data_IF_311429937285
#
_entry.id   IF_311429937285
#
_cell.length_a   1.000
_cell.length_b   1.000
_cell.length_c   1.000
_cell.angle_alpha   90.00
_cell.angle_beta   90.00
_cell.angle_gamma   90.00
#
_symmetry.space_group_name_H-M   'P 1'
#
loop_
_entity.id
_entity.type
_entity.pdbx_description
1 polymer ?
#
# COMPACT_ATOMS: atom_id res chain seq x y z
N UNK A 1 13.64 4.83 -6.75
CA UNK A 1 14.19 3.78 -6.01
C UNK A 1 15.06 3.98 -4.88
N UNK A 2 15.59 4.97 -5.23
CA UNK A 2 17.01 5.39 -4.51
C UNK A 2 16.38 5.93 -2.60
N UNK A 3 15.43 5.79 -2.63
CA UNK A 3 14.84 6.27 -1.10
C UNK A 3 14.55 4.76 -0.60
N UNK A 4 13.99 3.98 -1.44
CA UNK A 4 13.78 2.24 -0.23
C UNK A 4 15.14 1.95 -0.25
N UNK A 5 16.18 2.44 -1.20
CA UNK A 5 17.40 1.24 -1.25
C UNK A 5 18.32 1.85 -0.32
N UNK A 6 18.16 3.02 0.45
CA UNK A 6 18.11 3.94 1.34
C UNK A 6 17.75 3.23 2.76
N UNK A 7 16.56 3.03 3.05
CA UNK A 7 16.06 2.54 4.09
C UNK A 7 16.40 1.32 4.46
N UNK A 8 15.85 0.13 3.26
CA UNK A 8 15.93 -0.89 3.72
C UNK A 8 17.24 -1.60 4.20
N UNK A 9 18.43 -1.52 4.23
CA UNK A 9 19.44 -2.12 4.85
C UNK A 9 19.59 -1.59 6.47
N UNK A 10 18.89 -0.34 6.84
CA UNK A 10 18.52 -0.25 7.64
C UNK A 10 17.84 -0.72 8.69
N UNK A 11 16.65 -1.07 7.73
CA UNK A 11 15.50 -1.88 8.39
C UNK A 11 16.18 -2.69 8.30
N UNK A 12 16.68 -3.91 7.98
CA UNK A 12 16.84 -5.60 7.67
C UNK A 12 18.12 -5.28 8.99
N UNK A 13 18.90 -4.79 8.99
CA UNK A 13 19.87 -5.08 10.38
C UNK A 13 19.32 -4.72 11.52
N UNK A 14 18.05 -4.21 11.86
CA UNK A 14 17.09 -4.71 12.72
C UNK A 14 16.12 -5.57 12.80
N UNK A 15 16.01 -6.60 12.15
CA UNK A 15 14.81 -7.36 11.98
C UNK A 15 15.65 -8.66 12.22
N UNK A 16 15.30 -9.43 13.41
CA UNK A 16 15.58 -10.79 13.74
C UNK A 16 14.27 -11.49 13.60
N UNK A 17 14.60 -12.63 14.14
CA UNK A 17 13.40 -13.68 14.46
C UNK A 17 13.64 -13.97 15.77
N UNK A 18 12.89 -13.97 16.87
CA UNK A 18 13.26 -14.19 18.23
C UNK A 18 11.81 -15.58 18.35
N UNK A 19 12.28 -16.21 19.47
CA UNK A 19 11.25 -17.26 20.12
C UNK A 19 9.59 -16.44 20.89
N UNK A 20 8.94 -17.10 20.01
CA UNK A 20 7.15 -16.31 20.70
C UNK A 20 6.55 -17.42 21.29
N UNK A 21 6.05 -18.05 22.68
CA UNK A 21 5.85 -19.01 23.01
C UNK A 21 6.14 -20.36 22.13
N UNK A 22 5.33 -21.28 21.49
CA UNK A 22 5.70 -22.32 21.00
C UNK A 22 6.07 -21.97 19.43
N UNK A 23 6.30 -20.80 19.00
CA UNK A 23 6.85 -20.35 17.26
C UNK A 23 7.30 -19.32 17.82
N UNK A 24 7.89 -18.73 16.03
CA UNK A 24 8.82 -17.80 16.63
C UNK A 24 7.92 -16.44 15.79
N UNK A 25 8.71 -15.60 15.82
CA UNK A 25 8.00 -14.05 15.75
C UNK A 25 9.01 -13.10 14.77
N UNK A 26 8.82 -12.58 14.38
CA UNK A 26 9.61 -11.38 13.36
C UNK A 26 9.63 -10.41 14.58
N UNK A 27 10.85 -9.95 15.21
CA UNK A 27 11.08 -8.30 16.22
C UNK A 27 12.00 -7.64 15.24
N UNK A 28 11.60 -6.16 16.05
CA UNK A 28 12.86 -5.09 15.53
C UNK A 28 13.41 -4.81 16.87
N UNK A 29 14.46 -4.92 16.72
CA UNK A 29 15.21 -4.45 17.53
C UNK A 29 15.76 -2.61 17.61
N UNK A 30 15.69 -2.28 18.56
CA UNK A 30 16.04 -0.77 18.73
C UNK A 30 15.00 -0.22 19.70
N UNK A 31 14.90 0.93 20.22
CA UNK A 31 14.59 1.64 20.76
C UNK A 31 12.73 1.87 20.27
N UNK A 32 11.96 1.72 21.27
CA UNK A 32 10.53 1.98 20.78
C UNK A 32 10.10 3.57 20.61
N UNK A 33 10.83 3.98 21.27
CA UNK A 33 10.89 5.54 21.22
C UNK A 33 11.08 6.12 19.86
N UNK A 34 11.60 4.76 18.91
CA UNK A 34 12.89 6.40 18.08
C UNK A 34 11.72 6.43 16.66
N UNK A 35 11.50 7.57 16.05
CA UNK A 35 10.71 7.78 15.37
C UNK A 35 10.72 7.10 13.76
N UNK A 36 11.88 6.77 13.67
CA UNK A 36 12.07 6.03 12.19
C UNK A 36 12.02 4.73 12.63
N UNK A 37 10.92 3.96 13.35
CA UNK A 37 10.65 2.53 13.82
C UNK A 37 9.91 2.08 12.99
N UNK A 38 8.76 3.21 12.37
CA UNK A 38 7.72 3.04 11.76
C UNK A 38 7.69 2.59 10.35
N UNK A 39 9.40 2.98 9.86
CA UNK A 39 10.12 3.13 8.39
C UNK A 39 10.20 1.70 8.40
N UNK A 40 10.81 1.11 8.89
CA UNK A 40 11.37 -0.50 8.98
C UNK A 40 10.23 -1.53 8.55
N UNK A 41 9.71 -1.97 9.38
CA UNK A 41 8.67 -2.80 8.64
C UNK A 41 7.75 -1.87 7.24
N UNK A 42 7.80 -1.00 7.08
CA UNK A 42 7.29 -0.26 5.68
C UNK A 42 7.90 -0.70 4.45
N UNK A 43 9.90 -0.11 4.82
CA UNK A 43 10.43 -0.47 4.41
C UNK A 43 10.61 -1.62 3.39
N UNK A 44 10.89 -3.16 4.51
CA UNK A 44 10.81 -3.96 4.31
C UNK A 44 9.55 -4.70 3.67
N UNK A 45 8.26 -4.17 3.54
CA UNK A 45 7.15 -5.01 3.09
C UNK A 45 6.81 -3.96 1.79
N UNK A 46 7.62 -3.21 1.88
CA UNK A 46 7.52 -2.65 0.14
C UNK A 46 8.82 -3.19 -0.92
N UNK A 47 10.03 -3.68 -0.44
CA UNK A 47 10.64 -4.28 -0.85
C UNK A 47 9.84 -5.74 -1.37
N UNK A 48 9.55 -6.39 -0.40
CA UNK A 48 9.01 -8.07 -0.62
C UNK A 48 7.31 -7.64 -2.01
N UNK A 49 7.00 -6.69 -1.64
CA UNK A 49 5.73 -6.29 -2.67
C UNK A 49 6.43 -6.32 -3.82
N UNK A 50 7.72 -4.91 -3.61
CA UNK A 50 8.01 -4.79 -5.58
C UNK A 50 8.50 -6.19 -6.14
N UNK A 51 9.02 -7.05 -5.58
CA UNK A 51 9.78 -8.35 -5.74
C UNK A 51 9.00 -9.65 -5.96
N UNK A 52 7.49 -9.21 -5.71
CA UNK A 52 6.77 -10.19 -5.80
C UNK A 52 4.99 -9.98 -7.23
N UNK A 53 4.80 -11.47 -7.46
CA UNK A 53 3.12 -11.29 -8.19
C UNK A 53 2.73 -10.58 -8.00
N UNK A 54 2.31 -10.41 -6.81
CA UNK A 54 1.50 -9.12 -6.53
C UNK A 54 1.67 -7.89 -7.05
N UNK A 55 2.70 -7.37 -7.33
CA UNK A 55 3.38 -6.15 -8.10
C UNK A 55 2.20 -5.40 -9.52
N UNK A 56 1.52 -6.58 -10.02
CA UNK A 56 0.71 -6.45 -11.38
C UNK A 56 -0.26 -5.69 -11.22
N UNK A 57 -0.88 -6.14 -9.38
CA UNK A 57 -1.90 -5.66 -9.15
C UNK A 57 -2.17 -4.84 -8.32
N UNK A 58 -0.59 -3.84 -8.29
CA UNK A 58 -0.77 -2.60 -8.25
C UNK A 58 -1.33 -1.40 -9.25
N UNK A 59 -2.54 -0.41 -8.78
CA UNK A 59 -3.07 0.52 -9.69
C UNK A 59 -3.52 1.64 -8.98
N UNK A 60 -3.37 2.47 -10.27
CA UNK A 60 -3.58 4.03 -9.64
C UNK A 60 -4.93 4.03 -9.30
N UNK A 61 -5.61 5.00 -8.70
CA UNK A 61 -7.15 5.44 -8.41
C UNK A 61 -7.25 6.02 -10.25
N UNK A 62 -8.23 5.86 -10.87
CA UNK A 62 -9.20 6.56 -12.20
C UNK A 62 -9.64 7.42 -11.75
N UNK A 63 -9.55 8.46 -10.47
CA UNK A 63 -10.10 9.80 -10.50
C UNK A 63 -8.75 10.35 -10.50
N UNK A 64 -8.85 11.42 -11.24
CA UNK A 64 -7.99 12.44 -11.77
C UNK A 64 -7.41 13.26 -10.59
N UNK A 65 -8.22 13.61 -9.67
CA UNK A 65 -8.09 14.21 -8.76
C UNK A 65 -7.28 13.93 -7.15
N UNK A 66 -7.43 11.82 -7.68
CA UNK A 66 -7.03 11.08 -6.45
C UNK A 66 -5.51 10.12 -6.61
N UNK A 67 -4.95 10.40 -5.80
CA UNK A 67 -2.89 9.94 -6.17
C UNK A 67 -3.05 8.73 -5.29
N UNK A 68 -4.12 7.99 -5.08
CA UNK A 68 -3.79 7.01 -4.26
C UNK A 68 -3.51 5.77 -5.09
N UNK A 69 -2.20 4.84 -4.65
CA UNK A 69 -2.63 3.42 -5.03
C UNK A 69 -3.41 2.24 -4.12
N UNK A 70 -3.26 1.75 -4.85
CA UNK A 70 -4.03 0.19 -4.36
C UNK A 70 -4.00 -1.01 -4.64
N UNK A 71 -3.31 -1.94 -4.08
CA UNK A 71 -3.35 -3.13 -4.86
C UNK A 71 -4.93 -3.80 -5.09
N UNK A 72 -5.31 -4.14 -6.02
CA UNK A 72 -6.16 -4.91 -6.89
C UNK A 72 -6.66 -6.38 -6.57
N UNK A 73 -6.94 -6.43 -4.91
CA UNK A 73 -7.67 -7.70 -4.28
C UNK A 73 -8.67 -8.59 -5.38
N UNK A 74 -9.36 -8.02 -6.35
CA UNK A 74 -10.51 -8.71 -6.88
C UNK A 74 -10.68 -9.52 -7.68
N UNK A 75 -11.21 -10.37 -7.85
CA UNK A 75 -11.03 -11.97 -8.88
C UNK A 75 -10.87 -11.69 -10.05
N UNK A 76 -11.35 -10.53 -9.99
CA UNK A 76 -11.12 -10.50 -12.22
C UNK A 76 -9.89 -9.30 -12.34
N UNK A 77 -9.20 -8.26 -11.05
CA UNK A 77 -8.41 -7.41 -11.45
C UNK A 77 -8.53 -5.84 -11.82
N UNK A 78 -10.07 -5.80 -12.51
CA UNK A 78 -10.54 -4.97 -12.59
C UNK A 78 -10.92 -3.49 -11.80
N UNK A 79 -10.36 -3.89 -10.88
CA UNK A 79 -10.52 -2.25 -10.14
C UNK A 79 -10.14 -1.38 -10.25
N UNK A 80 -11.28 -0.02 -10.43
CA UNK A 80 -10.63 1.48 -10.92
C UNK A 80 -10.49 2.48 -9.89
N UNK A 81 -11.06 1.90 -9.10
CA UNK A 81 -11.34 3.47 -7.84
C UNK A 81 -10.24 2.93 -6.37
N UNK A 82 -9.61 3.72 -5.77
CA UNK A 82 -9.07 3.35 -4.71
C UNK A 82 -10.14 2.91 -3.42
N UNK A 83 -11.29 3.39 -3.57
CA UNK A 83 -12.30 2.73 -2.75
C UNK A 83 -13.79 3.47 -3.42
N UNK A 84 -14.59 1.80 -3.44
CA UNK A 84 -15.96 1.95 -4.29
C UNK A 84 -16.64 3.55 -3.35
N UNK A 85 -16.56 3.23 -2.13
CA UNK A 85 -17.51 4.59 -1.28
C UNK A 85 -16.68 5.69 -1.62
N UNK A 86 -15.56 6.47 -1.55
CA UNK A 86 -15.07 7.09 -1.95
C UNK A 86 -15.20 7.63 -3.80
N UNK A 87 -14.08 7.08 -4.42
CA UNK A 87 -13.73 7.97 -5.54
C UNK A 87 -15.12 7.08 -6.64
N UNK A 88 -15.26 5.99 -6.58
CA UNK A 88 -16.64 5.54 -6.90
C UNK A 88 -17.59 6.05 -6.75
N UNK A 89 -18.17 6.59 -5.91
CA UNK A 89 -19.64 7.18 -5.95
C UNK A 89 -18.91 8.75 -6.30
N UNK A 90 -18.17 9.43 -5.99
CA UNK A 90 -18.03 10.86 -6.20
C UNK A 90 -18.13 10.40 -8.58
N UNK A 91 -17.53 9.61 -8.57
CA UNK A 91 -17.37 9.00 -10.50
C UNK A 91 -18.91 8.76 -10.97
N UNK A 92 -19.94 8.18 -10.02
CA UNK A 92 -21.47 7.87 -10.56
C UNK A 92 -22.21 9.28 -10.14
N UNK A 93 -22.15 10.43 -8.80
CA UNK A 93 -22.62 11.12 -8.83
C UNK A 93 -22.25 12.11 -10.06
N UNK A 94 -20.96 12.63 -10.52
CA UNK A 94 -20.22 13.10 -11.55
C UNK A 94 -21.35 12.79 -13.07
N UNK A 95 -21.30 11.14 -13.32
CA UNK A 95 -22.08 11.04 -14.18
C UNK A 95 -23.38 11.61 -14.60
N UNK A 96 -24.28 11.14 -13.39
CA UNK A 96 -25.67 11.66 -12.92
C UNK A 96 -25.76 13.03 -13.30
N UNK A 97 -25.11 13.92 -12.59
CA UNK A 97 -24.94 15.55 -13.17
C UNK A 97 -24.86 15.67 -14.59
N UNK A 98 -24.07 14.92 -15.12
CA UNK A 98 -23.78 15.20 -16.72
C UNK A 98 -24.90 14.73 -17.10
N UNK A 99 -25.44 13.91 -16.77
CA UNK A 99 -26.90 13.16 -17.74
C UNK A 99 -27.78 14.33 -17.71
N UNK A 100 -28.04 14.95 -16.13
CA UNK A 100 -28.99 16.35 -15.99
C UNK A 100 -28.87 17.29 -16.62
N UNK A 101 -28.06 17.44 -17.44
CA UNK A 101 -27.62 18.94 -18.01
C UNK A 101 -27.91 18.40 -19.32
N UNK A 102 -27.58 17.26 -19.91
CA UNK A 102 -27.96 17.52 -21.35
C UNK A 102 -29.00 17.03 -21.67
N UNK A 103 -30.43 16.73 -20.92
CA UNK A 103 -31.47 16.40 -20.87
C UNK A 103 -31.69 18.15 -20.63
#
# INVERSE_FOLDING_TARGET
MATLNAALPAALARLSVVPEHDQFAWAWAGDSAALERPVWPVARDAAVFLTSVRLSRLRTCANPRCRWLFVDVTRNGMRRWCSMAVCGNRAKVGRYRQRQRRG
#
